data_IF_010133081253
#
_entry.id   IF_010133081253
#
_cell.length_a   1.000
_cell.length_b   1.000
_cell.length_c   1.000
_cell.angle_alpha   90.00
_cell.angle_beta   90.00
_cell.angle_gamma   90.00
#
_symmetry.space_group_name_H-M   'P 1'
#
loop_
_entity.id
_entity.type
_entity.pdbx_description
1 polymer ?
#
# COMPACT_ATOMS: atom_id res chain seq x y z
N UNK A 1 19.40 -7.87 -5.28
CA UNK A 1 19.20 -6.30 -4.60
C UNK A 1 18.29 -5.47 -5.84
N UNK A 2 19.15 -5.48 -6.52
CA UNK A 2 18.11 -3.93 -7.74
C UNK A 2 16.82 -4.53 -8.08
N UNK A 3 16.24 -5.58 -8.49
CA UNK A 3 15.13 -6.01 -8.21
C UNK A 3 14.06 -6.28 -7.38
N UNK A 4 14.54 -6.24 -6.08
CA UNK A 4 13.75 -5.44 -4.84
C UNK A 4 13.41 -4.26 -4.47
N UNK A 5 14.80 -3.49 -5.14
CA UNK A 5 14.78 -1.86 -4.84
C UNK A 5 13.52 -1.62 -6.14
N UNK A 6 13.41 -1.84 -6.89
CA UNK A 6 12.39 -1.73 -8.07
C UNK A 6 10.70 -2.29 -7.26
N UNK A 7 10.77 -2.90 -6.71
CA UNK A 7 9.58 -3.67 -6.09
C UNK A 7 9.24 -2.66 -4.68
N UNK A 8 10.30 -2.49 -4.29
CA UNK A 8 10.17 -1.51 -3.04
C UNK A 8 9.40 0.35 -3.58
N UNK A 9 9.82 0.27 -4.78
CA UNK A 9 9.48 1.63 -5.29
C UNK A 9 7.97 1.68 -5.74
N UNK A 10 8.00 0.65 -6.85
CA UNK A 10 6.54 0.41 -7.30
C UNK A 10 5.57 0.11 -5.91
N UNK A 11 6.00 -0.75 -5.07
CA UNK A 11 5.01 -0.85 -3.97
C UNK A 11 4.89 0.56 -3.01
N UNK A 12 5.65 1.52 -2.67
CA UNK A 12 5.38 2.68 -2.36
C UNK A 12 4.94 3.62 -2.76
N UNK A 13 4.89 3.80 -4.14
CA UNK A 13 4.02 4.12 -4.78
C UNK A 13 2.49 3.88 -4.81
N UNK A 14 2.99 2.69 -4.97
CA UNK A 14 0.90 2.24 -4.84
C UNK A 14 0.31 2.47 -3.34
N UNK A 15 1.22 2.52 -2.70
CA UNK A 15 0.85 2.81 -0.89
C UNK A 15 0.71 4.12 -1.19
N UNK A 16 1.38 5.02 -1.49
CA UNK A 16 1.12 6.50 -1.40
C UNK A 16 -0.17 6.78 -2.37
N UNK A 17 -0.38 6.32 -3.68
CA UNK A 17 -1.25 5.99 -4.52
C UNK A 17 -2.73 5.96 -3.82
N UNK A 18 -2.94 5.07 -2.89
CA UNK A 18 -3.47 4.00 -2.66
C UNK A 18 -4.67 5.10 -1.37
N UNK A 19 -3.69 5.60 -0.29
CA UNK A 19 -4.37 6.31 0.36
C UNK A 19 -4.80 7.78 0.05
N UNK A 20 -4.01 8.19 -1.19
CA UNK A 20 -4.36 9.81 -1.70
C UNK A 20 -5.72 9.55 -2.32
N UNK A 21 -6.30 8.22 -2.69
CA UNK A 21 -7.52 7.83 -3.39
C UNK A 21 -8.64 7.92 -2.77
N UNK A 22 -8.41 7.18 -1.44
CA UNK A 22 -9.45 6.80 -0.55
C UNK A 22 -9.89 7.71 0.30
N UNK A 23 -9.49 8.83 0.71
CA UNK A 23 -9.93 10.26 0.67
C UNK A 23 -10.60 10.95 -0.06
N UNK A 24 -10.33 10.62 -2.01
CA UNK A 24 -11.24 11.33 -2.67
C UNK A 24 -12.50 10.63 -2.99
N UNK A 25 -12.21 9.11 -3.13
CA UNK A 25 -13.48 8.64 -3.14
C UNK A 25 -14.47 8.07 -1.80
N UNK A 26 -14.15 8.05 -0.94
CA UNK A 26 -14.78 7.52 0.39
C UNK A 26 -15.64 9.26 0.94
N UNK A 27 -17.23 9.38 0.91
CA UNK A 27 -17.90 10.22 1.36
C UNK A 27 -17.80 10.59 2.93
N UNK A 28 -17.61 9.53 3.59
CA UNK A 28 -17.78 9.96 5.19
C UNK A 28 -16.27 9.72 5.53
N UNK A 29 -15.90 10.74 6.52
CA UNK A 29 -14.46 11.16 7.01
C UNK A 29 -14.30 9.91 7.88
N UNK A 30 -15.37 9.32 8.81
CA UNK A 30 -14.74 8.43 9.97
C UNK A 30 -14.82 6.58 9.01
N UNK A 31 -15.33 6.56 7.91
CA UNK A 31 -14.60 5.52 6.68
C UNK A 31 -13.72 5.86 6.21
N UNK A 32 -13.26 6.99 6.00
CA UNK A 32 -11.78 6.93 5.31
C UNK A 32 -10.74 6.85 6.17
N UNK A 33 -10.92 7.55 7.44
CA UNK A 33 -10.06 7.41 8.76
C UNK A 33 -9.70 5.79 8.79
N UNK A 34 -10.70 5.17 9.03
CA UNK A 34 -10.68 3.69 9.19
C UNK A 34 -10.07 3.07 8.42
N UNK A 35 -10.54 3.30 7.11
CA UNK A 35 -9.87 2.39 5.45
C UNK A 35 -8.53 2.81 5.78
N UNK A 36 -7.76 4.08 6.16
CA UNK A 36 -6.39 4.47 6.39
C UNK A 36 -5.46 3.69 7.37
N UNK A 37 -6.27 3.38 8.50
CA UNK A 37 -5.79 2.60 9.76
C UNK A 37 -6.15 1.22 9.64
N UNK A 38 -6.85 0.72 8.58
CA UNK A 38 -6.73 -0.58 8.32
C UNK A 38 -5.50 -0.96 7.33
N UNK A 39 -5.64 -0.32 6.01
CA UNK A 39 -4.51 -0.75 5.13
C UNK A 39 -2.90 -0.38 5.54
N UNK A 40 -2.89 0.68 6.47
CA UNK A 40 -1.33 0.80 7.06
C UNK A 40 -1.28 -0.47 8.10
N UNK A 41 -2.11 -0.77 9.08
CA UNK A 41 -1.90 -1.83 9.93
C UNK A 41 -1.53 -2.97 9.33
N UNK A 42 -2.58 -3.57 8.30
CA UNK A 42 -2.05 -4.82 7.66
C UNK A 42 -0.79 -4.16 7.02
N UNK A 43 -0.26 -3.63 6.17
CA UNK A 43 0.61 -3.61 5.05
C UNK A 43 2.44 -3.24 6.42
N UNK A 44 1.85 -2.58 7.52
CA UNK A 44 2.96 -2.64 8.47
C UNK A 44 3.39 -4.15 8.75
N UNK A 45 2.22 -4.59 9.25
CA UNK A 45 2.06 -6.28 9.78
C UNK A 45 2.74 -6.81 8.76
N UNK A 46 2.26 -6.76 7.99
CA UNK A 46 2.91 -7.66 6.49
C UNK A 46 4.18 -7.79 6.52
N UNK A 47 4.33 -6.20 6.18
CA UNK A 47 6.38 -5.98 5.52
C UNK A 47 7.06 -5.94 7.27
N UNK A 48 6.50 -6.27 8.16
CA UNK A 48 6.95 -6.37 9.53
C UNK A 48 7.13 -8.06 9.24
N UNK A 49 6.34 -9.42 9.10
CA UNK A 49 6.52 -10.47 9.32
C UNK A 49 7.46 -10.93 7.96
N UNK A 50 7.50 -9.77 6.56
CA UNK A 50 8.19 -10.33 5.47
C UNK A 50 9.53 -10.10 6.02
N UNK A 51 9.78 -9.05 6.81
CA UNK A 51 11.50 -8.29 6.45
C UNK A 51 12.43 -9.73 8.10
N UNK A 52 11.14 -10.72 8.37
CA UNK A 52 11.89 -11.69 9.72
C UNK A 52 12.28 -12.95 8.84
N UNK A 53 12.06 -12.74 7.61
CA UNK A 53 12.29 -14.34 6.27
C UNK A 53 13.54 -14.02 5.99
N UNK A 54 14.60 -13.44 5.76
CA UNK A 54 15.61 -12.80 5.17
C UNK A 54 16.55 -12.26 6.29
N UNK A 55 18.04 -12.56 6.24
CA UNK A 55 19.37 -11.95 6.56
C UNK A 55 19.95 -10.76 5.65
N UNK A 56 20.26 -10.13 6.76
CA UNK A 56 21.00 -8.82 6.18
C UNK A 56 19.71 -7.55 6.66
N UNK A 57 20.50 -6.73 6.93
CA UNK A 57 19.59 -5.37 7.51
C UNK A 57 19.26 -4.65 6.65
N UNK A 58 20.50 -4.45 5.21
CA UNK A 58 19.49 -3.57 3.81
C UNK A 58 18.31 -4.31 3.17
N UNK A 59 18.71 -5.87 3.24
CA UNK A 59 17.35 -6.73 2.87
C UNK A 59 16.36 -6.66 3.30
N UNK A 60 16.64 -6.59 4.96
CA UNK A 60 15.24 -6.71 5.76
C UNK A 60 14.92 -5.10 5.71
N UNK A 61 15.25 -4.33 5.20
CA UNK A 61 14.25 -3.23 5.32
C UNK A 61 13.82 -2.79 3.84
N UNK A 62 14.65 -3.67 2.76
CA UNK A 62 13.80 -3.74 1.44
C UNK A 62 12.50 -4.52 1.69
N UNK A 63 12.65 -6.02 1.87
CA UNK A 63 11.73 -6.83 1.94
C UNK A 63 10.87 -5.73 2.94
N UNK A 64 10.73 -5.69 4.44
CA UNK A 64 9.61 -4.46 4.85
C UNK A 64 8.89 -3.86 3.47
N UNK A 65 9.64 -3.13 2.89
CA UNK A 65 9.16 -1.96 1.76
C UNK A 65 8.08 -2.64 1.15
N UNK A 66 8.93 -3.60 0.18
CA UNK A 66 8.04 -4.33 -0.99
C UNK A 66 6.73 -5.12 -0.38
N UNK A 67 6.75 -5.57 0.94
CA UNK A 67 6.11 -6.61 1.39
C UNK A 67 4.73 -5.75 2.09
N UNK A 68 4.77 -4.26 2.92
CA UNK A 68 4.40 -3.33 2.86
C UNK A 68 3.17 -2.57 1.92
N UNK A 69 4.01 -2.20 0.50
CA UNK A 69 3.92 -1.93 -0.89
C UNK A 69 2.95 -2.92 -1.51
N UNK A 70 3.06 -4.45 -1.66
CA UNK A 70 2.25 -5.12 -2.11
C UNK A 70 0.97 -5.12 -2.08
N UNK A 71 0.63 -4.86 -0.13
CA UNK A 71 -0.77 -5.11 0.63
C UNK A 71 -1.57 -3.87 -0.12
N UNK A 72 -0.82 -2.69 -0.73
CA UNK A 72 -1.40 -1.59 -1.22
C UNK A 72 -1.56 -1.65 -2.61
N UNK A 73 -1.31 -2.50 -3.42
CA UNK A 73 -1.29 -2.86 -4.91
C UNK A 73 -2.87 -3.22 -5.31
N UNK A 74 -3.39 -4.25 -4.40
CA UNK A 74 -4.87 -4.05 -5.10
C UNK A 74 -5.54 -2.85 -4.79
N UNK A 75 -5.92 -2.37 -3.46
CA UNK A 75 -6.85 -1.07 -3.50
C UNK A 75 -5.97 -0.13 -4.29
N UNK A 76 -4.83 0.15 -5.07
CA UNK A 76 -4.43 1.33 -5.50
C UNK A 76 -4.83 0.67 -7.21
N UNK A 77 -4.95 -0.64 -7.02
CA UNK A 77 -5.55 -0.76 -8.57
C UNK A 77 -7.21 -0.55 -8.65
N UNK A 78 -7.96 -1.10 -7.82
CA UNK A 78 -9.37 -0.76 -7.39
C UNK A 78 -9.58 0.63 -7.79
N UNK A 79 -8.71 1.65 -7.29
CA UNK A 79 -9.05 3.24 -6.77
C UNK A 79 -8.61 3.61 -8.37
N UNK A 80 -7.90 3.07 -8.79
CA UNK A 80 -7.10 3.71 -10.37
C UNK A 80 -8.65 3.49 -11.26
N UNK A 81 -8.84 1.55 -11.48
CA UNK A 81 -9.96 1.45 -12.36
C UNK A 81 -11.71 2.16 -12.21
N UNK A 82 -11.71 2.66 -10.41
CA UNK A 82 -12.87 3.51 -10.23
C UNK A 82 -12.45 5.12 -10.66
N UNK A 83 -10.88 5.81 -10.45
CA UNK A 83 -10.79 6.91 -11.64
C UNK A 83 -11.09 6.91 -12.82
N UNK A 84 -10.78 5.53 -13.63
CA UNK A 84 -10.75 5.45 -14.82
C UNK A 84 -12.28 5.38 -15.48
N UNK A 85 -13.28 5.49 -14.14
CA UNK A 85 -14.74 5.11 -14.71
C UNK A 85 -15.67 6.36 -14.58
N UNK A 86 -14.88 7.12 -14.14
CA UNK A 86 -15.52 8.37 -13.05
C UNK A 86 -16.25 8.13 -12.33
N UNK A 87 -16.60 7.21 -11.64
CA UNK A 87 -17.37 6.52 -10.28
C UNK A 87 -17.31 7.72 -9.57
N UNK A 88 -18.61 7.79 -8.51
CA UNK A 88 -18.97 9.15 -7.87
C UNK A 88 -18.49 7.80 -6.36
N UNK A 89 -18.25 9.15 -5.69
CA UNK A 89 -17.80 8.46 -4.30
C UNK A 89 -18.75 7.51 -3.25
N UNK A 90 -18.07 6.99 -2.71
CA UNK A 90 -18.77 5.65 -1.75
C UNK A 90 -19.37 6.01 -0.83
#
# INVERSE_FOLDING_TARGET
>A
MTLMFVFALIGLFAAGYAHLQLAHYIAARNSVLAMHAVLAAVGLLFGYVAMNYVEGEALRWMTFAAGFGAVHVPPAIVLALKRARHEPKS
#
